data_IF_092926175456
#
_entry.id   IF_092926175456
#
_cell.length_a   1.000
_cell.length_b   1.000
_cell.length_c   1.000
_cell.angle_alpha   90.00
_cell.angle_beta   90.00
_cell.angle_gamma   90.00
#
_symmetry.space_group_name_H-M   'P 1'
#
loop_
_entity.id
_entity.type
_entity.pdbx_description
1 polymer ?
#
# COMPACT_ATOMS: atom_id res chain seq x y z
N UNK A 1 3.30 -47.91 -4.88
CA UNK A 1 2.06 -47.44 -3.34
C UNK A 1 2.79 -46.12 -3.76
N UNK A 2 1.49 -45.25 -3.51
CA UNK A 2 1.62 -44.44 -3.83
C UNK A 2 2.70 -43.48 -2.70
N UNK A 3 3.30 -42.31 -3.06
CA UNK A 3 4.15 -42.25 -1.56
C UNK A 3 3.82 -41.06 -1.02
N UNK A 4 3.95 -40.68 0.26
CA UNK A 4 3.54 -39.87 1.03
C UNK A 4 3.08 -38.49 0.90
N UNK A 5 4.35 -38.32 0.08
CA UNK A 5 4.35 -37.31 -0.56
C UNK A 5 3.26 -36.71 -1.80
N UNK A 6 3.07 -37.54 -2.44
CA UNK A 6 2.17 -37.70 -3.63
C UNK A 6 0.49 -37.11 -3.07
N UNK A 7 0.64 -38.30 -1.78
CA UNK A 7 -1.03 -37.78 -1.21
C UNK A 7 -0.92 -36.59 -0.79
N UNK A 8 -0.02 -36.34 -0.50
CA UNK A 8 0.13 -34.73 0.57
C UNK A 8 -0.21 -33.79 -0.21
N UNK A 9 0.43 -33.77 -1.60
CA UNK A 9 0.55 -32.93 -2.59
C UNK A 9 -1.42 -33.09 -3.47
N UNK A 10 -1.59 -34.63 -3.15
CA UNK A 10 -3.38 -34.58 -3.87
C UNK A 10 -4.25 -34.18 -2.89
N UNK A 11 -4.04 -33.57 -1.39
CA UNK A 11 -4.38 -33.75 -0.12
C UNK A 11 -4.92 -31.96 -0.08
N UNK A 12 -3.59 -31.25 -0.88
CA UNK A 12 -3.29 -29.89 -0.98
C UNK A 12 -4.11 -29.53 -2.41
N UNK A 13 -3.84 -29.70 -3.30
CA UNK A 13 -4.87 -29.77 -4.59
C UNK A 13 -6.06 -29.63 -4.76
N UNK A 14 -6.69 -30.69 -3.35
CA UNK A 14 -8.50 -30.74 -3.71
C UNK A 14 -8.24 -29.40 -2.26
N UNK A 15 -7.79 -29.71 -1.40
CA UNK A 15 -8.21 -28.60 -0.74
C UNK A 15 -7.93 -27.28 -1.79
N UNK A 16 -7.20 -26.77 -1.86
CA UNK A 16 -7.08 -25.79 -3.20
C UNK A 16 -8.23 -25.85 -4.05
N UNK A 17 -8.92 -26.17 -4.67
CA UNK A 17 -10.00 -26.73 -5.46
C UNK A 17 -10.96 -26.79 -4.53
N UNK A 18 -11.19 -27.03 -3.39
CA UNK A 18 -12.58 -26.86 -2.28
C UNK A 18 -12.33 -25.46 -1.94
N UNK A 19 -11.21 -24.70 -2.13
CA UNK A 19 -11.65 -23.18 -1.56
C UNK A 19 -11.88 -22.35 -2.90
N UNK A 20 -11.77 -22.86 -4.16
CA UNK A 20 -11.79 -22.13 -4.81
C UNK A 20 -13.20 -21.85 -5.60
N UNK A 21 -13.78 -23.53 -5.44
CA UNK A 21 -15.55 -23.84 -5.05
C UNK A 21 -16.18 -22.93 -4.43
N UNK A 22 -15.84 -23.10 -3.29
CA UNK A 22 -16.42 -22.19 -2.50
C UNK A 22 -16.30 -20.68 -2.38
N UNK A 23 -15.35 -20.04 -2.95
CA UNK A 23 -15.56 -18.82 -3.57
C UNK A 23 -16.05 -18.39 -4.51
N UNK A 24 -16.03 -19.19 -5.62
CA UNK A 24 -17.22 -19.08 -6.96
C UNK A 24 -18.81 -19.06 -6.40
N UNK A 25 -18.58 -20.07 -5.43
CA UNK A 25 -20.20 -20.31 -4.47
C UNK A 25 -20.51 -19.08 -3.55
N UNK A 26 -19.54 -18.31 -3.47
CA UNK A 26 -19.85 -17.15 -2.16
C UNK A 26 -20.03 -15.71 -3.62
N UNK A 27 -19.16 -15.85 -4.49
CA UNK A 27 -19.51 -14.69 -5.35
C UNK A 27 -20.85 -15.00 -6.41
N UNK A 28 -21.64 -16.18 -6.57
CA UNK A 28 -22.59 -16.48 -7.11
C UNK A 28 -23.92 -15.99 -6.05
N UNK A 29 -23.63 -16.40 -4.95
CA UNK A 29 -24.90 -15.88 -3.83
C UNK A 29 -24.87 -14.66 -3.87
N UNK A 30 -23.57 -14.12 -3.50
CA UNK A 30 -23.84 -12.27 -3.31
C UNK A 30 -24.21 -12.04 -4.48
N UNK A 31 -23.70 -12.37 -5.87
CA UNK A 31 -24.23 -11.52 -7.03
C UNK A 31 -25.74 -11.54 -6.90
N UNK A 32 -26.47 -12.89 -6.70
CA UNK A 32 -27.94 -13.57 -6.77
C UNK A 32 -28.55 -12.23 -5.55
N UNK A 33 -28.13 -12.33 -4.64
CA UNK A 33 -28.66 -11.70 -3.25
C UNK A 33 -28.80 -10.32 -3.29
N UNK A 34 -27.59 -9.74 -4.03
CA UNK A 34 -27.64 -8.08 -4.93
C UNK A 34 -28.61 -7.76 -5.82
N UNK A 35 -29.03 -9.06 -6.10
CA UNK A 35 -30.50 -8.31 -7.62
C UNK A 35 -31.60 -7.67 -6.78
N UNK A 36 -31.67 -6.04 -7.55
CA UNK A 36 -32.72 -5.69 -6.99
C UNK A 36 -34.23 -6.25 -7.05
N UNK A 37 -34.25 -7.00 -8.26
CA UNK A 37 -36.10 -7.47 -8.43
C UNK A 37 -36.15 -8.78 -7.68
N UNK A 38 -34.90 -9.51 -7.06
CA UNK A 38 -34.93 -10.24 -5.84
C UNK A 38 -36.21 -9.85 -4.80
N UNK A 39 -35.81 -8.85 -4.10
CA UNK A 39 -36.16 -8.27 -2.91
C UNK A 39 -38.16 -8.14 -3.39
N UNK A 40 -38.46 -7.09 -4.30
CA UNK A 40 -39.86 -7.36 -4.75
C UNK A 40 -40.35 -8.58 -5.05
N UNK A 41 -39.83 -9.96 -5.56
CA UNK A 41 -40.17 -10.45 -5.79
C UNK A 41 -40.35 -11.69 -4.21
N UNK A 42 -39.95 -11.78 -2.97
CA UNK A 42 -39.94 -12.30 -1.90
C UNK A 42 -40.47 -11.75 -1.14
N UNK A 43 -41.17 -10.35 -1.19
CA UNK A 43 -42.08 -9.50 -0.59
C UNK A 43 -43.71 -9.57 -1.06
N UNK A 44 -44.10 -10.37 -2.59
CA UNK A 44 -45.52 -11.26 -2.67
C UNK A 44 -45.86 -12.12 -1.70
N UNK A 45 -46.46 -12.22 -1.39
CA UNK A 45 -47.17 -13.03 -0.56
C UNK A 45 -47.98 -14.13 -0.79
N UNK A 46 -46.91 -15.40 -0.62
CA UNK A 46 -47.09 -16.58 -1.12
C UNK A 46 -47.07 -17.57 0.28
N UNK A 47 -47.98 -18.13 0.57
CA UNK A 47 -48.60 -18.82 1.81
C UNK A 47 -47.42 -20.21 2.45
N UNK A 48 -46.00 -20.01 1.92
CA UNK A 48 -45.06 -20.96 2.57
C UNK A 48 -44.01 -19.93 3.60
N UNK A 49 -44.47 -19.30 4.78
CA UNK A 49 -43.89 -18.27 5.62
C UNK A 49 -42.58 -18.57 6.56
N UNK A 50 -41.96 -19.65 6.45
CA UNK A 50 -41.19 -20.18 7.08
C UNK A 50 -39.96 -19.83 6.25
N UNK A 51 -39.37 -20.60 5.10
CA UNK A 51 -38.27 -20.12 4.15
C UNK A 51 -38.49 -18.48 4.04
N UNK A 52 -39.38 -17.88 3.46
CA UNK A 52 -39.43 -16.49 2.55
C UNK A 52 -38.73 -15.50 4.32
N UNK A 53 -39.03 -15.91 5.94
CA UNK A 53 -37.93 -14.97 6.54
C UNK A 53 -36.53 -15.16 6.36
N UNK A 54 -35.76 -16.40 6.07
CA UNK A 54 -34.79 -16.43 6.36
C UNK A 54 -33.89 -15.87 4.87
N UNK A 55 -34.39 -15.51 3.71
CA UNK A 55 -34.25 -15.26 2.74
C UNK A 55 -34.38 -13.81 3.26
N UNK A 56 -35.33 -13.56 3.16
CA UNK A 56 -35.49 -12.08 3.67
C UNK A 56 -34.28 -11.10 4.20
N UNK A 57 -34.05 -12.19 5.56
CA UNK A 57 -33.27 -12.11 6.47
C UNK A 57 -31.57 -11.37 5.54
N UNK A 58 -31.37 -12.71 5.09
CA UNK A 58 -30.20 -12.55 4.02
C UNK A 58 -30.06 -11.55 2.71
N UNK A 59 -30.85 -11.45 1.87
CA UNK A 59 -31.40 -10.04 1.42
C UNK A 59 -31.18 -8.82 2.15
N UNK A 60 -31.60 -8.03 3.23
CA UNK A 60 -31.44 -7.22 4.15
C UNK A 60 -29.90 -7.39 4.58
N UNK A 61 -29.49 -8.23 4.94
CA UNK A 61 -28.09 -8.30 5.46
C UNK A 61 -27.17 -8.03 4.11
N UNK A 62 -27.54 -8.80 3.15
CA UNK A 62 -26.79 -7.99 1.81
C UNK A 62 -26.84 -6.91 1.70
N UNK A 63 -28.20 -6.18 1.46
CA UNK A 63 -28.37 -4.66 1.18
C UNK A 63 -27.22 -4.05 2.00
N UNK A 64 -27.56 -4.25 3.64
CA UNK A 64 -26.59 -3.63 4.55
C UNK A 64 -25.08 -3.52 3.70
N UNK A 65 -24.58 -4.60 3.50
CA UNK A 65 -23.09 -4.77 3.03
C UNK A 65 -22.69 -4.23 1.81
N UNK A 66 -23.75 -4.68 0.92
CA UNK A 66 -23.57 -3.16 0.29
C UNK A 66 -23.56 -2.08 -0.09
N UNK A 67 -24.52 -1.69 1.02
CA UNK A 67 -24.74 -0.12 1.66
C UNK A 67 -23.02 0.18 2.03
N UNK A 68 -22.42 -0.40 2.92
CA UNK A 68 -21.60 -0.01 3.59
C UNK A 68 -20.32 -0.10 2.82
N UNK A 69 -20.22 -1.29 2.00
CA UNK A 69 -18.89 -1.60 0.89
C UNK A 69 -19.30 0.07 -0.06
N UNK A 70 -20.04 0.31 -0.38
CA UNK A 70 -20.44 1.73 -1.28
C UNK A 70 -20.07 3.01 -0.05
N UNK A 71 -20.35 3.07 0.55
CA UNK A 71 -19.76 4.39 1.54
C UNK A 71 -18.01 3.69 1.44
N UNK A 72 -17.38 2.96 2.23
CA UNK A 72 -16.43 2.61 1.98
C UNK A 72 -15.18 2.64 0.37
N UNK A 73 -16.08 2.32 -0.51
CA UNK A 73 -14.86 2.71 -1.79
C UNK A 73 -15.64 3.86 -2.08
N UNK A 74 -16.60 4.77 -1.82
CA UNK A 74 -16.83 6.19 -2.18
C UNK A 74 -16.02 7.18 -1.28
N UNK A 75 -16.48 7.13 0.06
CA UNK A 75 -15.55 8.53 0.89
C UNK A 75 -14.34 8.07 1.15
N UNK A 76 -14.00 6.56 0.88
CA UNK A 76 -12.68 5.92 1.57
C UNK A 76 -12.01 6.60 3.54
N UNK A 77 -12.78 6.89 3.96
CA UNK A 77 -12.65 6.62 5.52
C UNK A 77 -14.19 6.83 5.89
N UNK A 78 -14.41 5.36 6.68
CA UNK A 78 -16.11 5.44 7.26
C UNK A 78 -15.03 5.08 9.15
N UNK A 79 -16.52 5.23 9.88
CA UNK A 79 -16.62 5.32 11.30
C UNK A 79 -16.95 3.84 11.48
N UNK A 80 -16.66 3.22 12.56
CA UNK A 80 -17.30 2.20 12.96
C UNK A 80 -17.27 1.79 14.97
N UNK A 81 -17.96 1.67 14.97
CA UNK A 81 -17.95 1.40 16.56
C UNK A 81 -17.19 -0.59 16.90
N UNK A 82 -16.24 -0.37 17.66
CA UNK A 82 -15.34 -1.04 18.43
C UNK A 82 -15.73 -1.72 19.80
N UNK A 83 -16.61 -2.83 20.40
CA UNK A 83 -16.16 -3.20 21.51
C UNK A 83 -14.58 -3.60 22.19
N UNK A 84 -14.19 -3.19 23.13
CA UNK A 84 -12.97 -3.89 23.54
C UNK A 84 -13.37 -4.96 24.57
N UNK A 85 -12.84 -6.18 24.48
CA UNK A 85 -13.33 -7.38 25.46
C UNK A 85 -12.74 -7.26 26.70
N UNK A 86 -11.83 -6.39 26.89
CA UNK A 86 -11.33 -6.51 28.26
C UNK A 86 -12.03 -5.94 29.31
N UNK A 87 -12.13 -6.63 30.34
CA UNK A 87 -13.09 -5.95 30.87
C UNK A 87 -12.61 -5.08 32.10
N UNK A 88 -11.42 -4.51 31.75
CA UNK A 88 -11.20 -3.56 32.08
C UNK A 88 -10.81 -2.21 31.51
N UNK A 89 -11.68 -1.98 30.48
CA UNK A 89 -10.97 -1.64 29.51
C UNK A 89 -12.10 0.11 29.91
N UNK A 90 -11.19 1.31 29.29
CA UNK A 90 -11.53 2.63 29.57
C UNK A 90 -12.85 2.59 28.67
N UNK A 91 -13.81 3.02 29.01
CA UNK A 91 -15.23 3.96 28.65
C UNK A 91 -16.15 2.28 28.38
N UNK A 92 -16.00 1.52 29.48
CA UNK A 92 -16.68 0.20 28.87
C UNK A 92 -16.28 -0.67 27.76
N UNK A 93 -15.06 -0.52 27.67
CA UNK A 93 -14.39 -0.77 26.13
C UNK A 93 -15.13 0.03 25.22
N UNK A 94 -16.00 0.91 25.02
CA UNK A 94 -16.82 1.72 23.87
C UNK A 94 -15.52 2.24 23.15
N UNK A 95 -15.07 2.10 21.97
CA UNK A 95 -14.21 2.36 21.08
C UNK A 95 -14.83 3.09 19.76
N UNK A 96 -14.15 3.81 19.20
CA UNK A 96 -14.81 4.52 18.05
C UNK A 96 -13.65 4.09 16.67
N UNK A 97 -13.89 2.97 16.02
CA UNK A 97 -12.78 2.71 15.08
C UNK A 97 -13.14 3.78 13.78
N UNK A 98 -11.92 3.99 13.12
CA UNK A 98 -12.06 4.95 12.49
C UNK A 98 -11.45 4.09 11.00
N UNK A 99 -11.73 3.44 9.49
CA UNK A 99 -10.73 2.39 8.98
C UNK A 99 -10.78 3.46 7.62
N UNK A 100 -9.62 3.39 7.06
CA UNK A 100 -9.02 4.58 6.09
C UNK A 100 -8.45 3.51 4.85
N UNK A 101 -9.47 3.62 4.09
CA UNK A 101 -9.52 2.53 2.56
C UNK A 101 -8.54 3.84 1.41
N UNK A 102 -7.56 3.19 0.96
CA UNK A 102 -6.73 3.76 -0.56
C UNK A 102 -7.03 2.96 -1.23
N UNK A 103 -7.23 3.19 -2.07
CA UNK A 103 -7.19 2.66 -3.84
C UNK A 103 -5.92 3.28 -4.61
N UNK A 104 -5.39 2.30 -5.64
CA UNK A 104 -4.26 2.64 -6.07
C UNK A 104 -4.29 1.53 -6.96
N UNK A 105 -4.67 2.18 -8.88
CA UNK A 105 -4.28 1.29 -9.57
C UNK A 105 -5.49 0.42 -10.07
N UNK A 106 -6.87 0.69 -9.75
CA UNK A 106 -8.46 0.12 -9.63
C UNK A 106 -8.25 -1.22 -8.78
N UNK A 107 -7.55 -1.01 -7.61
CA UNK A 107 -7.53 -2.18 -5.80
C UNK A 107 -7.35 -1.31 -5.10
N UNK A 108 -7.80 -1.85 -3.92
CA UNK A 108 -7.88 -1.58 -2.90
C UNK A 108 -6.77 -2.31 -2.28
N UNK A 109 -5.56 -1.36 -1.23
CA UNK A 109 -4.83 -1.57 -0.74
C UNK A 109 -5.03 -2.02 0.44
N UNK A 110 -4.43 -2.68 1.40
CA UNK A 110 -4.70 -2.75 2.71
C UNK A 110 -6.10 -1.99 3.85
N UNK A 111 -6.54 -1.90 4.67
CA UNK A 111 -7.23 -0.95 5.19
C UNK A 111 -6.29 -0.24 6.50
N UNK A 112 -6.18 0.72 6.61
CA UNK A 112 -5.95 1.45 7.73
C UNK A 112 -6.66 1.59 9.16
N UNK A 113 -6.53 1.29 10.06
CA UNK A 113 -7.66 1.51 11.25
C UNK A 113 -6.84 2.26 12.41
N UNK A 114 -7.52 3.54 12.68
CA UNK A 114 -7.47 4.08 13.94
C UNK A 114 -8.21 4.12 14.79
N UNK A 115 -7.85 3.65 16.26
CA UNK A 115 -9.17 3.05 17.50
C UNK A 115 -8.58 4.35 18.45
N UNK A 116 -10.27 5.27 18.87
CA UNK A 116 -10.21 6.18 19.44
C UNK A 116 -10.95 6.09 20.42
N UNK A 117 -10.35 6.16 21.91
CA UNK A 117 -11.28 6.53 23.16
C UNK A 117 -11.75 7.70 23.36
N UNK A 118 -12.49 7.78 23.86
CA UNK A 118 -13.01 8.78 24.47
C UNK A 118 -12.67 9.55 25.73
N UNK A 119 -12.51 10.50 26.55
CA UNK A 119 -12.21 11.74 28.08
C UNK A 119 -12.85 12.44 28.00
N UNK A 120 -13.54 12.23 29.94
CA UNK A 120 -14.74 13.15 29.87
C UNK A 120 -13.69 14.27 30.31
N UNK A 121 -13.64 15.84 29.90
CA UNK A 121 -13.47 16.98 30.49
C UNK A 121 -14.45 18.06 30.92
N UNK A 122 -14.69 18.19 31.68
CA UNK A 122 -15.27 19.48 32.05
C UNK A 122 -17.16 19.33 31.40
N UNK A 123 -17.88 18.24 31.54
CA UNK A 123 -18.61 18.02 30.74
C UNK A 123 -18.61 17.61 29.30
N UNK A 124 -17.72 17.77 28.95
CA UNK A 124 -17.48 17.59 27.29
C UNK A 124 -16.37 16.15 26.92
N UNK A 125 -16.83 15.45 25.93
CA UNK A 125 -16.07 14.23 25.41
C UNK A 125 -14.90 14.37 24.32
N UNK A 126 -13.99 14.18 24.87
CA UNK A 126 -12.49 14.57 24.06
C UNK A 126 -12.37 12.98 23.52
N UNK A 127 -12.08 13.29 21.99
CA UNK A 127 -11.52 11.75 21.30
C UNK A 127 -9.99 11.95 21.46
N UNK A 128 -9.20 11.00 21.95
CA UNK A 128 -7.93 10.55 21.50
C UNK A 128 -7.50 9.41 21.09
N UNK A 129 -6.68 9.20 20.22
CA UNK A 129 -5.82 8.11 19.29
C UNK A 129 -5.42 6.79 20.95
N UNK A 130 -6.18 5.39 20.68
CA UNK A 130 -5.73 4.81 21.66
C UNK A 130 -4.54 3.51 20.80
N UNK A 131 -4.91 3.14 19.81
CA UNK A 131 -4.21 2.57 18.82
C UNK A 131 -4.13 2.33 17.48
N UNK A 132 -3.52 2.32 16.15
CA UNK A 132 -3.57 2.60 15.07
C UNK A 132 -2.34 1.30 14.25
N UNK A 133 -3.19 1.10 13.14
CA UNK A 133 -2.22 0.68 12.12
C UNK A 133 -1.12 1.91 11.13
N UNK A 134 -1.48 2.87 11.05
CA UNK A 134 -0.70 3.63 10.51
C UNK A 134 0.49 3.31 10.61
N UNK A 135 1.24 3.47 9.10
CA UNK A 135 3.18 3.12 9.61
C UNK A 135 4.02 4.75 9.76
N UNK A 136 4.72 4.18 10.35
CA UNK A 136 5.41 5.47 11.28
C UNK A 136 6.21 6.42 10.46
N UNK A 137 6.23 6.55 9.42
CA UNK A 137 6.45 7.51 7.96
C UNK A 137 5.48 8.71 8.08
N UNK A 138 4.54 8.23 8.29
CA UNK A 138 3.16 8.90 8.52
C UNK A 138 2.49 10.01 9.26
N UNK A 139 3.00 11.02 9.68
CA UNK A 139 2.76 12.32 10.96
C UNK A 139 1.60 12.11 11.69
N UNK A 140 1.39 11.20 12.05
CA UNK A 140 -0.06 10.74 12.97
C UNK A 140 -0.21 11.94 14.21
N UNK A 141 0.74 11.82 14.47
CA UNK A 141 0.81 12.91 15.95
C UNK A 141 0.36 14.40 15.58
N UNK A 142 1.02 14.48 15.07
CA UNK A 142 1.06 16.06 14.14
C UNK A 142 -0.76 16.60 13.83
N UNK A 143 -1.17 15.33 12.76
CA UNK A 143 -2.73 15.65 12.27
C UNK A 143 -3.14 15.31 13.40
N UNK A 144 -2.77 14.29 14.85
CA UNK A 144 -3.69 14.56 16.08
C UNK A 144 -3.83 15.74 16.91
N UNK A 145 -2.36 16.10 16.92
CA UNK A 145 -2.78 17.27 17.43
C UNK A 145 -2.94 18.92 17.26
N UNK A 146 -3.23 18.85 15.68
CA UNK A 146 -3.93 19.72 15.26
C UNK A 146 -5.62 19.57 15.27
N UNK A 147 -5.95 17.93 14.81
CA UNK A 147 -7.50 18.13 14.45
C UNK A 147 -8.43 17.72 16.10
N UNK A 148 -7.60 16.66 16.54
CA UNK A 148 -8.00 16.27 17.94
C UNK A 148 -6.75 16.41 19.58
N UNK A 149 -7.34 17.89 19.30
CA UNK A 149 -6.73 18.36 20.45
C UNK A 149 -6.71 18.25 21.76
N UNK A 150 -5.90 17.24 22.38
CA UNK A 150 -6.27 16.84 24.15
C UNK A 150 -6.59 17.85 25.11
N UNK A 151 -5.60 18.92 24.91
CA UNK A 151 -5.73 20.38 26.18
C UNK A 151 -5.32 21.48 25.42
N UNK A 152 -5.67 22.15 25.20
CA UNK A 152 -4.40 23.76 25.39
C UNK A 152 -3.98 23.79 27.10
N UNK A 153 -3.30 24.22 27.55
CA UNK A 153 -2.55 24.33 29.07
C UNK A 153 -3.44 25.74 29.49
N UNK A 154 -3.77 26.47 28.76
CA UNK A 154 -3.99 28.10 29.11
C UNK A 154 -5.55 28.52 28.40
N UNK A 155 -6.35 27.84 27.56
CA UNK A 155 -7.53 27.90 26.52
C UNK A 155 -8.82 28.28 27.49
N UNK A 156 -9.45 29.09 28.20
CA UNK A 156 -10.90 29.26 27.92
C UNK A 156 -11.58 28.90 27.54
N UNK A 157 -11.44 28.42 25.81
CA UNK A 157 -12.57 27.86 24.98
C UNK A 157 -12.23 26.03 24.86
N UNK A 158 -13.14 25.52 24.92
CA UNK A 158 -13.19 23.97 24.43
C UNK A 158 -12.20 24.27 23.26
N UNK A 159 -11.44 22.68 23.03
CA UNK A 159 -10.79 22.81 21.72
C UNK A 159 -12.03 22.03 20.95
N UNK A 160 -12.68 22.51 19.94
CA UNK A 160 -13.43 22.05 18.74
C UNK A 160 -12.60 20.56 18.18
N UNK A 161 -13.25 19.52 18.18
CA UNK A 161 -12.78 18.58 17.29
C UNK A 161 -13.09 18.05 16.06
N UNK A 162 -12.18 17.84 15.03
CA UNK A 162 -12.56 17.84 13.75
C UNK A 162 -12.11 16.28 12.94
N UNK A 163 -12.99 15.71 13.34
CA UNK A 163 -12.67 14.07 12.77
C UNK A 163 -12.53 14.07 11.46
N UNK A 164 -13.56 14.70 10.95
CA UNK A 164 -13.86 14.57 9.28
C UNK A 164 -12.47 15.39 8.51
N UNK A 165 -12.35 16.60 9.12
CA UNK A 165 -10.70 17.03 8.74
C UNK A 165 -9.53 16.27 8.93
N UNK A 166 -9.53 15.51 9.99
CA UNK A 166 -8.31 14.75 10.82
C UNK A 166 -8.48 13.28 9.76
N UNK A 167 -9.50 12.71 9.56
CA UNK A 167 -9.09 11.21 8.27
C UNK A 167 -9.16 11.80 7.24
N UNK A 168 -9.52 13.13 6.62
CA UNK A 168 -9.47 13.30 5.12
C UNK A 168 -8.23 13.95 4.65
N UNK A 169 -7.30 14.09 5.47
CA UNK A 169 -5.58 14.72 5.64
C UNK A 169 -5.04 13.28 5.73
N UNK A 170 -5.42 12.88 6.74
CA UNK A 170 -4.39 11.37 7.23
C UNK A 170 -4.68 10.33 6.16
N UNK A 171 -5.98 10.31 5.20
CA UNK A 171 -6.29 9.39 3.85
C UNK A 171 -5.37 10.00 3.15
N UNK A 172 -5.17 11.66 2.54
CA UNK A 172 -4.70 12.22 1.83
C UNK A 172 -3.09 11.61 1.91
N UNK A 173 -2.66 11.76 3.21
CA UNK A 173 -1.35 11.20 3.19
C UNK A 173 -1.00 9.88 3.27
N UNK A 174 -1.94 9.40 3.34
CA UNK A 174 -1.48 7.72 3.52
C UNK A 174 -1.84 7.39 1.15
N UNK A 175 -2.69 8.01 0.60
CA UNK A 175 -2.57 7.90 -0.52
C UNK A 175 -1.42 8.74 -1.18
N UNK A 176 -0.96 9.72 -0.97
CA UNK A 176 0.23 10.30 -1.24
C UNK A 176 1.54 9.81 -1.12
N UNK A 177 1.13 9.30 -0.26
CA UNK A 177 2.96 8.05 -0.27
C UNK A 177 2.52 6.35 -0.71
N UNK A 178 1.16 5.91 -0.79
CA UNK A 178 1.31 5.12 -1.65
C UNK A 178 1.80 5.42 -2.88
N UNK A 179 1.34 6.40 -3.23
CA UNK A 179 1.19 6.83 -4.70
C UNK A 179 2.69 6.96 -5.77
N UNK A 180 3.69 7.50 -4.36
CA UNK A 180 5.76 7.58 -4.48
C UNK A 180 5.66 5.91 -4.22
N UNK A 181 5.39 5.39 -3.34
CA UNK A 181 5.48 3.67 -3.46
C UNK A 181 5.54 3.43 -4.84
N UNK A 182 4.29 3.20 -5.44
CA UNK A 182 3.94 2.52 -6.73
C UNK A 182 4.68 3.58 -7.80
N UNK A 183 4.94 4.44 -7.62
CA UNK A 183 6.14 5.53 -8.64
C UNK A 183 7.29 5.39 -8.87
N UNK A 184 8.42 4.76 -7.61
CA UNK A 184 8.89 3.82 -7.79
C UNK A 184 9.55 2.84 -8.18
N UNK A 185 8.51 2.10 -7.79
CA UNK A 185 8.19 0.27 -8.38
C UNK A 185 8.04 0.37 -9.97
N UNK A 186 7.64 1.46 -10.52
CA UNK A 186 7.13 1.63 -11.62
C UNK A 186 8.49 2.01 -12.43
N UNK A 187 8.95 3.04 -11.41
CA UNK A 187 10.44 3.37 -12.09
C UNK A 187 11.41 2.45 -11.99
N UNK A 188 11.55 1.09 -11.18
CA UNK A 188 12.32 -0.39 -10.75
C UNK A 188 12.06 -0.51 -12.07
N UNK A 189 10.38 -0.96 -12.62
CA UNK A 189 10.48 -1.66 -13.55
C UNK A 189 10.86 -1.30 -14.89
N UNK A 190 10.57 0.17 -15.29
CA UNK A 190 11.00 0.78 -16.44
C UNK A 190 12.81 0.60 -16.25
N UNK A 191 13.55 0.95 -15.23
CA UNK A 191 14.89 0.70 -15.24
C UNK A 191 15.02 -0.77 -15.80
N UNK A 192 14.68 -2.00 -15.57
CA UNK A 192 14.74 -3.10 -15.66
C UNK A 192 15.70 -3.68 -13.76
N UNK A 193 15.65 -3.11 -12.99
CA UNK A 193 16.05 -3.47 -11.96
C UNK A 193 15.07 -3.90 -10.57
N UNK A 194 13.76 -4.76 -11.46
CA UNK A 194 12.95 -5.73 -10.98
C UNK A 194 13.42 -6.61 -9.87
N UNK A 195 13.10 -6.36 -8.44
CA UNK A 195 13.69 -7.05 -7.23
C UNK A 195 13.00 -8.62 -8.02
N UNK A 196 13.79 -9.36 -7.79
CA UNK A 196 12.82 -10.91 -7.66
C UNK A 196 12.46 -10.31 -6.20
N UNK A 197 11.00 -10.13 -6.95
CA UNK A 197 9.83 -10.27 -5.85
C UNK A 197 9.98 -12.08 -5.31
N UNK A 198 10.46 -12.49 -3.93
CA UNK A 198 10.48 -13.86 -4.05
C UNK A 198 8.51 -14.29 -4.38
N UNK A 199 8.45 -15.02 -5.46
CA UNK A 199 7.19 -15.19 -6.23
C UNK A 199 6.23 -15.47 -5.26
N UNK A 200 5.34 -14.91 -4.77
CA UNK A 200 4.05 -15.30 -4.01
C UNK A 200 3.61 -16.66 -4.91
N UNK A 201 3.92 -17.65 -4.04
CA UNK A 201 3.79 -19.37 -4.07
C UNK A 201 2.05 -18.99 -4.60
N UNK A 202 2.17 -18.77 -6.44
CA UNK A 202 0.70 -19.87 -7.00
C UNK A 202 1.68 -19.10 -8.11
N UNK A 203 2.68 -19.12 -8.99
CA UNK A 203 1.89 -20.34 -10.22
C UNK A 203 2.78 -21.34 -10.58
N UNK A 204 2.59 -22.58 -10.77
CA UNK A 204 3.21 -23.77 -11.03
C UNK A 204 3.55 -23.95 -12.44
N UNK A 205 5.39 -23.75 -12.43
CA UNK A 205 6.11 -24.10 -13.77
C UNK A 205 7.16 -24.54 -12.27
N UNK A 206 7.03 -26.55 -12.93
CA UNK A 206 8.31 -27.22 -12.21
C UNK A 206 9.58 -26.60 -12.85
N UNK A 207 10.50 -26.47 -12.14
CA UNK A 207 12.05 -26.12 -11.99
C UNK A 207 12.71 -27.32 -11.20
N UNK A 208 13.49 -28.20 -11.70
CA UNK A 208 14.02 -29.22 -11.08
C UNK A 208 14.94 -28.68 -9.53
N UNK A 209 14.50 -29.49 -8.54
CA UNK A 209 14.74 -29.39 -7.13
C UNK A 209 15.59 -30.52 -7.08
N UNK A 210 16.77 -30.33 -7.82
CA UNK A 210 18.17 -31.49 -7.44
C UNK A 210 19.51 -30.86 -7.40
N UNK A 211 19.64 -30.15 -6.24
CA UNK A 211 20.70 -29.30 -5.57
C UNK A 211 20.61 -28.91 -4.50
N UNK A 212 20.80 -29.51 -3.08
CA UNK A 212 21.27 -29.53 -2.00
C UNK A 212 22.40 -29.79 -1.34
N UNK A 213 22.70 -28.93 -1.28
CA UNK A 213 24.12 -29.26 0.07
C UNK A 213 25.04 -29.99 0.00
N UNK A 214 26.41 -29.69 -0.82
CA UNK A 214 27.37 -29.97 -0.47
C UNK A 214 28.19 -28.23 0.62
N UNK A 215 28.07 -28.01 1.30
CA UNK A 215 28.90 -26.77 1.77
C UNK A 215 29.44 -27.73 3.58
N UNK A 216 30.31 -28.64 2.96
CA UNK A 216 31.62 -29.43 3.95
C UNK A 216 32.36 -29.51 3.36
N UNK A 217 33.34 -28.93 3.65
CA UNK A 217 35.26 -28.84 3.83
C UNK A 217 35.64 -29.62 2.51
N UNK A 218 36.52 -28.44 1.59
CA UNK A 218 37.65 -28.31 1.07
C UNK A 218 38.62 -27.61 0.94
N UNK A 219 39.25 -27.67 2.02
CA UNK A 219 40.80 -26.83 2.24
C UNK A 219 41.44 -26.51 0.65
N UNK A 220 41.42 -25.64 0.18
CA UNK A 220 42.55 -25.59 -1.12
C UNK A 220 42.68 -24.03 -1.06
N UNK A 221 44.10 -23.94 -1.19
CA UNK A 221 44.84 -22.46 -1.02
C UNK A 221 45.38 -22.33 -2.67
N UNK A 222 44.49 -21.49 -3.21
CA UNK A 222 45.32 -20.96 -4.57
C UNK A 222 43.88 -19.84 -5.12
N UNK A 223 44.13 -19.03 -5.43
CA UNK A 223 43.95 -18.04 -6.22
C UNK A 223 42.88 -16.46 -5.60
N UNK A 224 43.66 -15.54 -5.45
CA UNK A 224 43.52 -14.19 -5.99
C UNK A 224 42.40 -14.12 -7.06
N UNK A 225 41.07 -13.52 -6.70
CA UNK A 225 41.00 -11.80 -7.04
C UNK A 225 39.77 -10.84 -6.31
N UNK A 226 39.92 -10.19 -5.87
CA UNK A 226 39.15 -9.31 -5.54
C UNK A 226 38.99 -8.26 -6.86
N UNK A 227 37.35 -8.63 -6.97
CA UNK A 227 37.06 -8.24 -7.97
C UNK A 227 36.84 -5.92 -7.65
N UNK A 228 37.98 -5.85 -8.61
CA UNK A 228 37.65 -4.64 -8.40
C UNK A 228 36.80 -4.34 -9.42
N UNK A 229 35.72 -3.22 -9.26
CA UNK A 229 34.74 -3.11 -10.01
C UNK A 229 35.54 -2.37 -11.86
N UNK A 230 35.71 -3.08 -12.19
CA UNK A 230 35.80 -2.92 -13.62
C UNK A 230 34.67 -2.37 -14.37
N UNK A 231 34.90 -0.96 -14.98
CA UNK A 231 34.02 0.00 -15.60
C UNK A 231 34.04 -1.14 -17.00
N UNK A 232 32.05 -1.67 -17.07
CA UNK A 232 31.76 -2.50 -18.14
C UNK A 232 31.57 -1.12 -18.98
N UNK A 233 32.28 -1.08 -20.23
CA UNK A 233 31.93 -0.49 -21.07
C UNK A 233 30.87 -0.61 -22.42
N UNK A 234 29.62 -0.86 -21.54
CA UNK A 234 28.51 -0.80 -22.23
C UNK A 234 27.99 0.38 -21.75
N UNK A 235 26.39 0.14 -22.63
CA UNK A 235 25.72 1.60 -22.58
C UNK A 235 25.21 1.90 -20.99
N UNK A 236 25.22 3.06 -20.38
CA UNK A 236 24.31 3.56 -19.18
C UNK A 236 23.42 3.12 -18.62
N UNK A 237 23.54 1.93 -17.98
CA UNK A 237 22.52 1.94 -16.88
C UNK A 237 22.25 2.12 -16.02
N UNK A 238 20.99 2.17 -15.49
CA UNK A 238 20.87 2.47 -13.96
C UNK A 238 21.13 0.93 -13.16
N UNK A 239 22.09 1.04 -12.53
CA UNK A 239 22.74 -0.42 -11.44
C UNK A 239 21.06 -0.38 -9.86
N UNK A 240 21.15 0.73 -9.30
CA UNK A 240 20.09 0.73 -8.27
C UNK A 240 19.64 2.20 -7.83
N UNK A 241 17.96 1.32 -7.24
CA UNK A 241 17.29 2.44 -6.31
C UNK A 241 17.19 2.69 -5.32
N UNK A 242 17.58 3.09 -4.33
CA UNK A 242 17.36 3.54 -3.18
C UNK A 242 16.38 4.10 -2.75
N UNK A 243 15.19 3.99 -1.70
CA UNK A 243 14.72 4.95 -0.93
C UNK A 243 14.44 4.84 0.49
N UNK A 244 13.91 6.08 0.57
CA UNK A 244 13.71 6.22 2.43
C UNK A 244 12.50 5.79 2.76
N UNK A 245 11.75 5.30 3.69
CA UNK A 245 10.54 4.88 4.16
C UNK A 245 9.55 5.36 4.15
N UNK A 246 9.32 7.09 3.74
CA UNK A 246 8.17 7.63 3.03
C UNK A 246 8.72 7.95 1.35
N UNK A 247 9.67 7.97 1.10
CA UNK A 247 9.43 7.91 -0.23
C UNK A 247 9.59 9.56 -0.79
N UNK A 248 10.24 10.19 0.35
CA UNK A 248 10.48 11.48 -0.02
C UNK A 248 11.94 11.24 -0.79
N UNK A 249 12.77 10.95 -0.69
CA UNK A 249 13.92 10.93 -1.18
C UNK A 249 14.42 9.62 -1.73
N UNK A 250 14.73 9.66 -3.03
CA UNK A 250 15.23 8.79 -3.84
C UNK A 250 16.80 8.45 -4.41
N UNK A 251 17.56 8.12 -4.35
CA UNK A 251 18.73 7.81 -4.50
C UNK A 251 18.86 6.82 -5.88
N UNK A 252 19.64 7.25 -7.19
CA UNK A 252 19.76 6.52 -8.42
C UNK A 252 21.20 6.31 -8.26
N UNK A 253 21.71 5.29 -8.64
CA UNK A 253 23.08 5.03 -8.99
C UNK A 253 22.91 4.13 -10.24
N UNK A 254 24.08 4.89 -10.94
CA UNK A 254 24.31 4.48 -12.22
C UNK A 254 26.31 3.29 -12.42
N UNK A 255 26.00 2.81 -13.31
CA UNK A 255 26.66 1.81 -13.88
C UNK A 255 28.60 2.51 -14.70
N UNK A 256 28.23 4.16 -14.32
CA UNK A 256 29.20 4.94 -14.75
C UNK A 256 29.91 5.82 -13.48
N UNK A 257 28.93 5.43 -12.48
CA UNK A 257 28.98 5.88 -10.92
C UNK A 257 28.69 7.01 -10.92
N UNK A 258 27.91 7.46 -11.77
CA UNK A 258 27.19 8.82 -11.24
C UNK A 258 25.99 8.61 -10.31
N UNK A 259 25.41 9.80 -9.32
CA UNK A 259 24.57 9.30 -8.34
C UNK A 259 23.70 10.50 -8.53
N UNK A 260 22.49 10.39 -8.72
CA UNK A 260 21.56 11.07 -8.07
C UNK A 260 20.77 11.12 -7.13
N UNK A 261 20.70 12.43 -6.39
CA UNK A 261 19.15 12.43 -5.24
C UNK A 261 18.45 13.48 -5.52
N UNK A 262 17.30 12.91 -5.28
CA UNK A 262 16.05 13.19 -5.58
C UNK A 262 14.61 13.69 -4.24
N UNK A 263 14.53 14.74 -4.20
CA UNK A 263 13.27 14.90 -3.49
C UNK A 263 11.83 14.94 -4.21
N UNK A 264 11.09 14.37 -4.07
CA UNK A 264 9.93 13.29 -4.02
C UNK A 264 8.69 14.53 -3.14
N UNK A 265 8.20 15.34 -4.03
CA UNK A 265 6.49 15.88 -3.38
C UNK A 265 5.85 14.58 -3.15
N UNK A 266 4.60 15.51 -2.63
CA UNK A 266 3.45 14.55 -2.16
C UNK A 266 2.73 13.59 -3.35
N UNK A 267 2.86 14.26 -4.90
CA UNK A 267 2.07 14.05 -5.91
C UNK A 267 3.21 13.30 -6.45
N UNK A 268 4.00 12.30 -6.22
CA UNK A 268 5.09 11.78 -6.93
C UNK A 268 5.50 12.75 -8.35
N UNK A 269 5.79 13.91 -7.79
CA UNK A 269 6.92 14.75 -8.86
C UNK A 269 8.15 14.99 -7.66
N UNK A 270 8.97 15.26 -8.78
CA UNK A 270 10.46 15.38 -8.32
C UNK A 270 10.28 16.79 -8.16
N UNK A 271 10.71 17.60 -7.33
CA UNK A 271 10.84 18.87 -6.79
C UNK A 271 11.87 19.40 -7.06
N UNK A 272 13.33 18.53 -6.38
CA UNK A 272 14.78 18.92 -6.50
C UNK A 272 15.43 17.61 -6.79
N UNK A 273 16.65 18.04 -7.39
CA UNK A 273 17.56 16.67 -7.94
C UNK A 273 19.18 17.60 -7.53
N UNK A 274 19.73 16.80 -7.15
CA UNK A 274 21.46 16.79 -7.01
C UNK A 274 21.66 15.68 -8.14
N UNK A 275 22.58 16.33 -9.20
CA UNK A 275 23.14 14.90 -9.65
C UNK A 275 24.77 15.03 -9.44
N UNK A 276 25.67 14.09 -9.44
CA UNK A 276 27.10 14.44 -9.39
C UNK A 276 27.31 13.34 -10.42
N UNK A 277 28.62 13.91 -11.59
CA UNK A 277 28.85 13.23 -12.82
C UNK A 277 30.22 12.21 -12.25
N UNK A 278 30.78 11.79 -12.74
CA UNK A 278 31.93 10.67 -12.39
C UNK A 278 33.10 11.22 -12.18
N UNK A 279 33.22 12.49 -12.19
CA UNK A 279 34.38 13.15 -11.68
C UNK A 279 34.12 13.48 -10.09
N UNK A 280 32.93 13.47 -9.95
CA UNK A 280 32.28 14.14 -8.24
C UNK A 280 32.27 15.63 -8.89
N UNK A 281 31.85 16.47 -10.22
CA UNK A 281 31.53 17.62 -10.35
C UNK A 281 29.71 17.28 -10.46
N UNK A 282 29.30 18.64 -9.90
CA UNK A 282 27.65 18.67 -10.28
C UNK A 282 27.46 18.63 -11.45
N UNK A 283 26.36 18.11 -12.05
CA UNK A 283 25.71 17.73 -13.34
C UNK A 283 24.60 18.62 -13.05
N UNK A 284 24.79 19.89 -13.63
CA UNK A 284 23.85 20.60 -13.79
C UNK A 284 22.31 20.35 -14.74
N UNK A 285 22.89 20.08 -15.80
CA UNK A 285 21.71 19.99 -16.92
C UNK A 285 20.97 18.48 -16.56
N UNK A 286 21.99 17.22 -15.96
CA UNK A 286 21.02 16.30 -15.74
C UNK A 286 20.08 16.66 -14.26
N UNK A 287 20.40 17.54 -13.53
CA UNK A 287 19.63 17.71 -12.31
C UNK A 287 18.04 18.47 -12.81
N UNK A 288 18.43 19.53 -13.75
CA UNK A 288 17.18 19.77 -14.64
C UNK A 288 16.39 18.80 -15.17
N UNK A 289 17.10 18.22 -15.74
CA UNK A 289 16.21 17.10 -16.54
C UNK A 289 15.16 16.30 -15.77
N UNK A 290 15.94 15.78 -14.40
CA UNK A 290 15.62 14.78 -13.76
C UNK A 290 14.17 15.71 -12.63
N UNK A 291 13.51 16.88 -12.77
CA UNK A 291 12.59 17.77 -12.30
C UNK A 291 11.42 17.26 -13.30
N UNK A 292 10.66 17.15 -12.75
CA UNK A 292 9.25 16.62 -12.95
C UNK A 292 8.67 14.91 -12.31
N UNK A 293 7.18 14.56 -13.07
CA UNK A 293 6.78 13.74 -12.77
C UNK A 293 7.68 12.78 -12.49
N UNK A 294 7.60 11.17 -11.58
CA UNK A 294 8.63 10.40 -11.62
C UNK A 294 8.50 9.82 -12.90
N UNK A 295 7.19 9.30 -13.38
CA UNK A 295 7.11 8.55 -14.49
C UNK A 295 7.70 8.94 -15.73
N UNK A 296 8.28 8.34 -16.41
CA UNK A 296 9.57 8.88 -17.71
C UNK A 296 10.49 9.43 -17.28
N UNK A 297 10.74 9.28 -15.98
CA UNK A 297 12.31 9.64 -15.73
C UNK A 297 13.69 8.99 -16.19
N UNK A 298 13.32 7.93 -16.43
CA UNK A 298 14.18 7.13 -17.80
C UNK A 298 14.58 7.77 -18.59
N UNK A 299 13.49 7.89 -19.23
CA UNK A 299 13.66 8.65 -20.91
C UNK A 299 14.11 10.16 -20.60
N UNK A 300 13.63 11.16 -19.71
CA UNK A 300 14.44 12.50 -19.67
C UNK A 300 15.82 11.93 -19.28
N UNK A 301 16.30 11.54 -18.94
CA UNK A 301 17.64 11.21 -18.61
C UNK A 301 18.56 11.00 -19.33
N UNK A 302 17.69 9.83 -20.62
CA UNK A 302 18.33 9.32 -21.92
C UNK A 302 18.28 10.12 -23.10
N UNK A 303 17.92 11.55 -23.00
CA UNK A 303 17.30 12.30 -24.16
C UNK A 303 17.95 13.31 -23.84
N UNK A 304 19.21 13.60 -24.98
CA UNK A 304 20.51 14.23 -25.53
C UNK A 304 19.67 15.75 -25.23
N UNK A 305 19.94 16.83 -24.92
CA UNK A 305 19.49 18.52 -25.30
C UNK A 305 19.13 18.58 -26.66
N UNK A 306 18.28 18.52 -27.21
CA UNK A 306 17.97 19.06 -28.64
C UNK A 306 18.29 21.13 -28.38
N UNK A 307 19.84 21.18 -28.34
CA UNK A 307 20.19 22.70 -29.17
C UNK A 307 18.88 23.17 -29.21
N UNK A 308 17.85 24.25 -28.51
CA UNK A 308 16.94 25.30 -28.78
C UNK A 308 18.08 25.81 -29.97
N UNK A 309 18.06 26.12 -31.08
CA UNK A 309 19.18 27.16 -32.00
C UNK A 309 18.18 27.88 -31.27
N UNK A 310 19.34 29.05 -31.56
CA UNK A 310 19.35 30.38 -31.26
C UNK A 310 19.67 30.81 -33.20
N UNK A 311 18.57 30.99 -33.54
CA UNK A 311 18.63 31.63 -34.92
C UNK A 311 18.48 33.16 -34.52
N UNK A 312 19.39 33.56 -34.53
CA UNK A 312 20.17 34.82 -35.17
C UNK A 312 20.22 34.81 -36.55
N UNK A 313 19.51 35.42 -37.36
CA UNK A 313 19.32 36.52 -38.58
C UNK A 313 18.37 37.77 -38.80
#
# INVERSE_FOLDING_TARGET
MATTEDLDAEINDLHARIATLQAHRSNLASVLLSQPHLSARLQTPNQKAKSSSAAQRAIEQQSKRNLENIYRACTGVTAYKVKDPDPSAINNGNILGVSIDVSIGGKFIETYHVLLNWRERIGNRLLKIHKHTIPPCIPLQHLANKWLPTSWKDAEIDPEQDLVRFGRLLRKELVSWHMRVKAVDDLKQEAGISSLKPRDANDGEVANAGQTLNAFVSDDEASSDVEEDGIEEGPVRILDIENDAAVREITITWSDRRVAVMTVTKDGRIEKASCRARDGGRDISMSTKAIGPIGGLIRRLKQPMSERGVQQQ
#
